data_IF_314244008127
#
_entry.id   IF_314244008127
#
_cell.length_a   1.000
_cell.length_b   1.000
_cell.length_c   1.000
_cell.angle_alpha   90.00
_cell.angle_beta   90.00
_cell.angle_gamma   90.00
#
_symmetry.space_group_name_H-M   'P 1'
#
loop_
_entity.id
_entity.type
_entity.pdbx_description
1 polymer ?
#
# COMPACT_ATOMS: atom_id res chain seq x y z
N UNK A 1 2.86 -19.52 14.33
CA UNK A 1 3.18 -18.54 13.09
C UNK A 1 4.54 -19.04 12.39
N UNK A 2 4.05 -18.93 11.28
CA UNK A 2 5.34 -19.92 10.11
C UNK A 2 5.96 -18.22 9.81
N UNK A 3 7.23 -18.55 9.96
CA UNK A 3 8.43 -16.80 9.50
C UNK A 3 7.77 -16.70 7.84
N UNK A 4 6.62 -17.14 6.84
CA UNK A 4 6.09 -16.48 6.01
C UNK A 4 4.78 -15.96 6.14
N UNK A 5 4.44 -15.70 7.71
CA UNK A 5 3.24 -14.72 8.06
C UNK A 5 3.79 -13.36 8.21
N UNK A 6 4.92 -13.52 8.63
CA UNK A 6 5.57 -12.02 9.32
C UNK A 6 5.31 -10.93 8.22
N UNK A 7 5.55 -10.07 8.69
CA UNK A 7 5.17 -8.75 8.10
C UNK A 7 6.48 -7.83 7.92
N UNK A 8 6.72 -7.79 9.29
CA UNK A 8 7.69 -7.15 9.79
C UNK A 8 9.10 -7.42 10.52
N UNK A 9 10.08 -6.96 10.30
CA UNK A 9 11.23 -7.67 10.59
C UNK A 9 11.63 -7.09 12.61
N UNK A 10 10.02 -7.01 13.55
CA UNK A 10 10.42 -6.31 14.55
C UNK A 10 9.05 -7.20 14.75
N UNK A 11 9.02 -8.05 16.36
CA UNK A 11 7.82 -8.28 16.67
C UNK A 11 6.82 -7.70 17.19
N UNK A 12 6.41 -7.39 16.78
CA UNK A 12 5.38 -6.62 16.46
C UNK A 12 3.63 -6.95 16.08
N UNK A 13 3.05 -8.34 16.89
CA UNK A 13 1.64 -8.93 16.59
C UNK A 13 0.73 -8.06 16.67
N UNK A 14 -0.18 -8.44 15.48
CA UNK A 14 -1.70 -7.26 15.23
C UNK A 14 -2.16 -7.58 16.28
N UNK A 15 -3.27 -6.72 17.04
CA UNK A 15 -4.22 -6.41 18.08
C UNK A 15 -4.93 -7.73 17.77
N UNK A 16 -5.28 -8.63 18.95
CA UNK A 16 -6.13 -9.59 18.32
C UNK A 16 -7.23 -9.73 19.61
N UNK A 17 -8.38 -9.60 19.39
CA UNK A 17 -9.50 -9.24 18.43
C UNK A 17 -8.74 -7.52 17.51
N UNK A 18 -8.98 -7.71 16.58
CA UNK A 18 -8.93 -6.08 15.80
C UNK A 18 -10.42 -5.48 16.33
N UNK A 19 -9.73 -4.13 16.59
CA UNK A 19 -11.29 -2.89 17.01
C UNK A 19 -11.92 -3.32 15.42
N UNK A 20 -13.86 -3.09 15.73
CA UNK A 20 -14.79 -3.48 14.83
C UNK A 20 -14.42 -2.56 13.86
N UNK A 21 -13.68 -1.67 13.67
CA UNK A 21 -13.51 -0.10 12.70
C UNK A 21 -12.61 -0.80 11.70
N UNK A 22 -11.46 -0.94 12.30
CA UNK A 22 -10.33 -2.12 12.26
C UNK A 22 -10.90 -2.81 11.34
N UNK A 23 -11.03 -4.15 12.02
CA UNK A 23 -11.41 -5.26 11.08
C UNK A 23 -12.75 -4.73 9.71
N UNK A 24 -13.52 -3.94 9.67
CA UNK A 24 -14.08 -3.54 8.61
C UNK A 24 -13.37 -2.81 7.77
N UNK A 25 -12.55 -2.31 7.85
CA UNK A 25 -11.47 -1.88 6.87
C UNK A 25 -10.85 -2.98 6.29
N UNK A 26 -10.33 -4.01 6.87
CA UNK A 26 -9.24 -4.83 6.31
C UNK A 26 -10.47 -5.59 5.49
N UNK A 27 -11.70 -5.88 5.99
CA UNK A 27 -12.50 -6.58 5.38
C UNK A 27 -12.87 -6.36 3.73
N UNK A 28 -12.95 -5.11 3.99
CA UNK A 28 -13.04 -4.28 2.56
C UNK A 28 -11.86 -4.32 1.63
N UNK A 29 -10.46 -4.37 2.40
CA UNK A 29 -9.44 -4.22 1.28
C UNK A 29 -8.98 -5.56 1.03
N UNK A 30 -9.87 -6.75 1.29
CA UNK A 30 -9.69 -8.00 1.19
C UNK A 30 -10.79 -8.38 0.32
N UNK A 31 -12.12 -8.13 0.03
CA UNK A 31 -12.96 -7.66 -0.63
C UNK A 31 -12.66 -7.12 -2.30
N UNK A 32 -11.94 -5.88 -1.99
CA UNK A 32 -11.46 -4.52 -3.11
C UNK A 32 -9.90 -5.23 -4.26
N UNK A 33 -9.22 -6.07 -3.12
CA UNK A 33 -7.74 -5.60 -3.17
C UNK A 33 -7.59 -7.23 -3.63
N UNK A 34 -8.26 -8.18 -2.88
CA UNK A 34 -8.12 -9.63 -2.85
C UNK A 34 -6.88 -9.87 -1.65
N UNK A 35 -7.01 -9.03 -0.99
CA UNK A 35 -5.57 -8.93 0.21
C UNK A 35 -5.38 -8.00 0.73
N UNK A 36 -5.48 -7.74 2.54
CA UNK A 36 -4.95 -7.28 3.06
C UNK A 36 -3.92 -6.45 3.28
N UNK A 37 -3.13 -5.36 2.65
CA UNK A 37 -1.60 -4.74 2.25
C UNK A 37 -1.24 -4.95 3.62
N UNK A 38 0.08 -5.45 3.53
CA UNK A 38 0.75 -5.78 4.29
C UNK A 38 1.50 -4.69 5.17
N UNK A 39 1.74 -3.20 4.37
CA UNK A 39 1.85 -2.12 5.42
C UNK A 39 1.10 -2.02 6.23
N UNK A 40 -0.69 -2.24 6.14
CA UNK A 40 -1.79 -2.08 7.38
C UNK A 40 -1.27 -2.65 8.25
N UNK A 41 -0.82 -3.95 7.95
CA UNK A 41 -0.91 -5.30 8.85
C UNK A 41 0.41 -5.14 9.69
N UNK A 42 1.28 -4.50 9.50
CA UNK A 42 2.61 -3.94 10.29
C UNK A 42 1.81 -2.51 10.81
N UNK A 43 1.11 -1.97 10.81
CA UNK A 43 0.63 -1.09 11.88
C UNK A 43 -0.12 -1.45 12.89
N UNK A 44 -0.92 -2.67 12.35
CA UNK A 44 -2.00 -3.22 13.46
C UNK A 44 -1.70 -3.96 14.81
N UNK A 45 -0.86 -3.48 15.03
CA UNK A 45 -0.34 -3.29 16.95
C UNK A 45 -0.65 -2.58 17.41
N UNK A 46 -1.40 -1.44 16.87
CA UNK A 46 -1.61 0.20 17.45
C UNK A 46 -2.55 0.71 17.10
N UNK A 47 -3.63 0.89 17.28
CA UNK A 47 -4.60 1.26 16.31
C UNK A 47 -4.75 2.81 15.75
N UNK A 48 -4.04 3.48 16.88
CA UNK A 48 -3.81 4.83 16.54
C UNK A 48 -2.85 5.32 15.92
N UNK A 49 -1.98 4.50 15.79
CA UNK A 49 -0.61 4.63 14.54
C UNK A 49 -1.20 4.28 13.10
N UNK A 50 -1.47 3.16 12.81
CA UNK A 50 -2.63 2.54 12.23
C UNK A 50 -3.32 3.65 11.00
N UNK A 51 -4.37 4.47 12.33
CA UNK A 51 -5.41 5.78 11.81
C UNK A 51 -5.04 6.59 11.29
N UNK A 52 -3.54 7.28 11.87
CA UNK A 52 -2.78 7.76 11.44
C UNK A 52 -1.94 7.77 10.00
N UNK A 53 -1.58 6.48 9.93
CA UNK A 53 -0.95 6.25 8.84
C UNK A 53 -1.93 6.33 7.54
N UNK A 54 -2.93 5.63 7.75
CA UNK A 54 -3.97 5.26 6.71
C UNK A 54 -4.75 6.81 6.50
N UNK A 55 -4.93 7.85 7.18
CA UNK A 55 -5.25 9.17 7.17
C UNK A 55 -4.43 9.95 6.23
N UNK A 56 -3.40 10.10 6.56
CA UNK A 56 -2.00 10.68 5.97
C UNK A 56 -2.03 10.00 4.46
N UNK A 57 -1.93 8.80 4.28
CA UNK A 57 -1.88 8.00 3.34
C UNK A 57 -3.11 7.98 1.89
N UNK A 58 -4.41 7.74 2.28
CA UNK A 58 -5.45 7.93 1.67
C UNK A 58 -5.66 9.44 1.18
N UNK A 59 -5.22 10.38 2.23
CA UNK A 59 -5.30 11.81 1.48
C UNK A 59 -4.35 12.35 0.35
N UNK A 60 -3.11 11.57 0.77
CA UNK A 60 -1.88 11.89 -0.53
C UNK A 60 -2.18 11.41 -1.58
N UNK A 61 -2.87 10.00 -2.00
CA UNK A 61 -3.06 9.39 -2.76
C UNK A 61 -4.33 9.10 -3.43
N UNK A 62 -5.40 9.60 -2.45
CA UNK A 62 -6.45 9.69 -3.24
C UNK A 62 -7.73 10.97 -2.65
N UNK A 63 -6.87 12.05 -2.22
CA UNK A 63 -7.84 13.10 -1.48
C UNK A 63 -7.71 14.38 -2.85
N UNK A 64 -8.44 15.31 -2.78
CA UNK A 64 -8.75 16.68 -3.83
C UNK A 64 -6.65 17.12 -3.93
N UNK A 65 -6.62 16.82 -5.29
CA UNK A 65 -5.42 17.83 -5.64
C UNK A 65 -5.71 17.83 -6.69
N UNK A 66 -4.68 18.83 -7.32
CA UNK A 66 -4.27 18.99 -8.89
C UNK A 66 -3.62 17.84 -9.54
N UNK A 67 -2.98 17.27 -8.76
CA UNK A 67 -2.61 15.30 -9.57
C UNK A 67 -3.51 14.11 -9.70
N UNK A 68 -3.98 13.88 -11.07
CA UNK A 68 -4.72 12.72 -11.53
C UNK A 68 -4.23 11.37 -10.32
N UNK A 69 -5.00 10.23 -10.14
CA UNK A 69 -4.81 9.00 -9.86
C UNK A 69 -3.59 8.24 -10.29
N UNK A 70 -3.27 8.39 -11.30
CA UNK A 70 -2.36 8.17 -12.49
C UNK A 70 -0.90 8.91 -11.85
N UNK A 71 -0.52 9.68 -12.02
CA UNK A 71 0.42 11.14 -11.31
C UNK A 71 0.63 10.47 -10.33
N UNK A 72 -0.48 10.37 -9.14
CA UNK A 72 0.14 9.70 -8.01
C UNK A 72 0.63 8.21 -7.67
N UNK A 73 0.50 7.46 -8.61
CA UNK A 73 0.60 6.02 -8.56
C UNK A 73 1.96 5.84 -9.28
N UNK A 74 2.59 7.02 -10.12
CA UNK A 74 3.51 7.40 -11.17
C UNK A 74 4.45 7.87 -9.93
N UNK A 75 4.13 8.75 -9.11
CA UNK A 75 5.37 9.05 -8.18
C UNK A 75 5.81 7.99 -7.33
N UNK A 76 4.73 7.56 -6.64
CA UNK A 76 4.71 6.55 -5.79
C UNK A 76 5.70 5.39 -6.29
N UNK A 77 5.72 5.17 -7.82
CA UNK A 77 6.56 4.27 -8.31
C UNK A 77 7.98 4.61 -8.12
N UNK A 78 8.18 5.64 -8.77
CA UNK A 78 9.94 6.56 -8.38
C UNK A 78 10.20 6.90 -7.22
N UNK A 79 9.30 6.71 -5.74
CA UNK A 79 9.58 6.92 -4.61
C UNK A 79 10.05 5.68 -3.78
N UNK A 80 9.49 4.75 -4.49
CA UNK A 80 9.69 3.39 -3.98
C UNK A 80 11.03 2.80 -4.28
N UNK A 81 11.09 2.90 -5.73
CA UNK A 81 12.26 2.53 -6.72
C UNK A 81 13.38 2.86 -5.57
N UNK A 82 13.67 4.35 -5.24
CA UNK A 82 14.63 4.99 -4.53
C UNK A 82 14.89 4.63 -3.12
N UNK A 83 13.77 4.42 -2.59
CA UNK A 83 13.68 3.55 -1.30
C UNK A 83 14.16 1.99 -1.39
N UNK A 84 14.12 1.69 -3.06
CA UNK A 84 14.18 0.10 -3.10
C UNK A 84 13.25 -1.00 -2.17
N UNK A 85 11.95 -0.79 -2.05
CA UNK A 85 10.67 -1.11 -1.60
C UNK A 85 10.43 -2.13 -3.06
N UNK A 86 10.53 -3.36 -2.95
CA UNK A 86 10.48 -3.83 -3.89
C UNK A 86 8.71 -4.04 -3.70
N UNK A 87 8.21 -4.55 -2.59
CA UNK A 87 6.89 -4.70 -2.75
C UNK A 87 6.03 -3.49 -3.48
N UNK A 88 6.37 -2.59 -3.27
CA UNK A 88 6.21 -0.54 -2.90
C UNK A 88 5.92 -0.91 -4.34
N UNK A 89 6.98 -1.30 -5.35
CA UNK A 89 7.43 -1.22 -7.03
C UNK A 89 6.38 -2.16 -7.51
N UNK A 90 6.00 -3.43 -7.27
CA UNK A 90 5.46 -4.38 -7.51
C UNK A 90 3.34 -3.56 -7.76
N UNK A 91 3.54 -3.28 -6.06
CA UNK A 91 2.07 -2.65 -5.90
C UNK A 91 1.56 -1.54 -6.33
N UNK A 92 2.41 -0.33 -6.63
CA UNK A 92 2.54 0.85 -7.34
C UNK A 92 2.31 0.49 -9.03
N UNK A 93 3.46 0.27 -9.08
CA UNK A 93 3.31 -0.80 -11.05
C UNK A 93 2.02 -1.06 -11.51
N UNK A 94 1.38 -2.05 -10.37
CA UNK A 94 0.53 -2.67 -11.09
C UNK A 94 -1.05 -1.95 -11.03
N UNK A 95 -0.97 -1.01 -10.08
CA UNK A 95 -1.77 0.55 -9.87
C UNK A 95 -1.81 1.55 -11.04
N UNK A 96 -0.31 1.67 -11.59
CA UNK A 96 -0.04 2.56 -13.28
C UNK A 96 -0.56 1.94 -14.06
N UNK A 97 -0.09 0.37 -14.34
CA UNK A 97 -0.78 -0.61 -15.24
C UNK A 97 -2.14 -0.58 -15.44
N UNK A 98 -2.65 -0.62 -14.41
CA UNK A 98 -4.74 -0.74 -14.16
C UNK A 98 -5.10 1.05 -14.84
N UNK A 99 -4.38 2.04 -14.05
CA UNK A 99 -4.94 3.58 -14.67
C UNK A 99 -4.94 3.90 -15.75
N UNK A 100 -3.36 3.44 -16.46
CA UNK A 100 -3.25 3.54 -17.59
C UNK A 100 -3.65 3.11 -18.93
N UNK A 101 -4.18 1.84 -18.32
CA UNK A 101 -4.43 0.61 -19.66
C UNK A 101 -3.39 0.11 -20.57
N UNK A 102 -1.93 0.67 -19.95
CA UNK A 102 -0.40 0.77 -20.65
C UNK A 102 0.37 -0.15 -20.01
N UNK A 103 0.42 -1.54 -19.95
CA UNK A 103 1.14 -2.91 -19.47
C UNK A 103 2.84 -2.37 -19.84
N UNK A 104 3.01 -1.33 -20.70
CA UNK A 104 4.28 -1.17 -21.06
C UNK A 104 4.81 0.32 -19.71
N UNK A 105 3.89 1.27 -20.05
CA UNK A 105 4.07 1.83 -19.25
C UNK A 105 4.67 1.66 -17.61
N UNK A 106 3.90 0.87 -17.39
CA UNK A 106 4.03 0.18 -15.66
C UNK A 106 4.94 -0.40 -15.43
N UNK A 107 5.85 -1.43 -16.66
CA UNK A 107 7.00 -2.12 -16.26
C UNK A 107 8.03 -0.85 -16.56
N UNK A 108 7.96 0.11 -17.81
CA UNK A 108 9.25 0.85 -17.51
C UNK A 108 9.12 1.95 -16.32
N UNK A 109 8.17 2.39 -16.03
CA UNK A 109 8.38 3.22 -14.87
C UNK A 109 9.20 2.16 -13.58
N UNK A 110 8.53 0.97 -13.51
CA UNK A 110 9.48 0.18 -12.71
C UNK A 110 11.09 -0.50 -12.55
N UNK A 111 11.47 -0.36 -14.17
CA UNK A 111 11.98 -0.44 -14.63
C UNK A 111 12.84 0.35 -14.84
N UNK A 112 13.10 1.49 -15.30
CA UNK A 112 13.78 2.59 -16.37
C UNK A 112 13.22 4.03 -15.92
N UNK A 113 12.93 4.19 -14.80
CA UNK A 113 12.32 5.29 -14.26
C UNK A 113 13.30 6.49 -14.54
N UNK A 114 14.41 6.40 -14.42
CA UNK A 114 15.96 7.03 -14.34
C UNK A 114 15.58 8.23 -15.52
#
# INVERSE_FOLDING_TARGET
MSDSDQTTALDLPMLDPLPEATQRYFDVCQDKLGMVPNVLKAHAFDVDKLNAFTALYNDLMLGDSGLSKLEREMIAVVVSSINRCWYCQVAHGAAVRALSGDPALGEAMVMNYL
#
